data_IF_782623332625
#
_entry.id   IF_782623332625
#
_cell.length_a   1.000
_cell.length_b   1.000
_cell.length_c   1.000
_cell.angle_alpha   90.00
_cell.angle_beta   90.00
_cell.angle_gamma   90.00
#
_symmetry.space_group_name_H-M   'P 1'
#
loop_
_entity.id
_entity.type
_entity.pdbx_description
1 polymer ?
#
# COMPACT_ATOMS: atom_id res chain seq x y z
N UNK A 1 18.89 -35.35 17.35
CA UNK A 1 18.50 -36.01 16.11
C UNK A 1 17.06 -35.58 15.30
N UNK A 2 16.09 -35.64 15.85
CA UNK A 2 14.80 -35.01 15.89
C UNK A 2 14.56 -33.94 15.84
N UNK A 3 14.63 -33.01 15.98
CA UNK A 3 14.53 -31.55 15.70
C UNK A 3 15.40 -30.92 14.49
N UNK A 4 16.46 -31.36 14.13
CA UNK A 4 17.53 -31.55 12.69
C UNK A 4 16.33 -32.22 11.51
N UNK A 5 16.01 -33.56 11.98
CA UNK A 5 14.78 -33.90 10.70
C UNK A 5 13.98 -33.06 10.74
N UNK A 6 12.72 -32.76 11.88
CA UNK A 6 12.24 -31.55 11.61
C UNK A 6 11.95 -30.36 10.81
N UNK A 7 13.40 -30.22 11.44
CA UNK A 7 13.82 -28.68 10.51
C UNK A 7 14.27 -29.13 9.18
N UNK A 8 14.73 -30.18 8.66
CA UNK A 8 14.94 -30.23 7.36
C UNK A 8 14.01 -30.70 6.41
N UNK A 9 13.12 -31.29 7.11
CA UNK A 9 11.60 -31.41 6.44
C UNK A 9 10.71 -30.20 6.33
N UNK A 10 10.79 -29.36 7.01
CA UNK A 10 9.83 -27.78 6.98
C UNK A 10 11.14 -27.08 6.06
N UNK A 11 12.16 -27.46 5.89
CA UNK A 11 12.80 -26.60 4.76
C UNK A 11 12.32 -26.89 3.40
N UNK A 12 12.43 -28.33 3.58
CA UNK A 12 12.25 -28.62 2.20
C UNK A 12 10.90 -28.82 1.40
N UNK A 13 9.96 -28.59 2.75
CA UNK A 13 8.40 -28.09 2.25
C UNK A 13 8.48 -26.70 1.02
N UNK A 14 8.83 -25.80 2.10
CA UNK A 14 9.16 -24.29 1.81
C UNK A 14 9.64 -24.42 0.17
N UNK A 15 10.82 -25.43 0.22
CA UNK A 15 11.55 -24.76 -0.64
C UNK A 15 10.50 -25.16 -2.42
N UNK A 16 10.17 -26.76 -1.55
CA UNK A 16 9.19 -27.14 -2.94
C UNK A 16 8.17 -26.42 -3.62
N UNK A 17 7.37 -25.91 -2.53
CA UNK A 17 6.49 -24.60 -2.43
C UNK A 17 6.73 -23.06 -3.65
N UNK A 18 7.94 -22.98 -2.84
CA UNK A 18 8.54 -21.87 -4.18
C UNK A 18 8.93 -22.48 -4.94
N UNK A 19 9.31 -23.60 -5.40
CA UNK A 19 9.52 -23.91 -6.42
C UNK A 19 8.34 -24.43 -7.69
N UNK A 20 7.36 -25.47 -7.07
CA UNK A 20 6.54 -25.46 -7.72
C UNK A 20 5.25 -23.84 -8.22
N UNK A 21 5.62 -23.48 -7.12
CA UNK A 21 4.48 -21.89 -7.65
C UNK A 21 4.88 -20.65 -7.81
N UNK A 22 6.36 -20.31 -7.79
CA UNK A 22 6.59 -18.94 -7.92
C UNK A 22 7.11 -19.48 -9.30
N UNK A 23 7.92 -20.26 -9.33
CA UNK A 23 9.33 -20.63 -10.37
C UNK A 23 8.14 -21.02 -12.00
N UNK A 24 7.00 -21.26 -12.13
CA UNK A 24 6.32 -21.25 -13.04
C UNK A 24 5.34 -20.10 -14.19
N UNK A 25 5.63 -19.43 -12.86
CA UNK A 25 4.96 -17.47 -12.94
C UNK A 25 6.18 -16.93 -13.80
N UNK A 26 7.47 -16.92 -13.43
CA UNK A 26 8.44 -16.23 -13.95
C UNK A 26 8.91 -16.82 -15.12
N UNK A 27 8.83 -18.36 -15.02
CA UNK A 27 9.10 -18.88 -16.69
C UNK A 27 8.23 -18.70 -17.60
N UNK A 28 6.70 -18.62 -17.42
CA UNK A 28 6.00 -18.01 -18.56
C UNK A 28 6.62 -16.36 -19.46
N UNK A 29 6.60 -15.67 -18.10
CA UNK A 29 6.72 -14.32 -18.31
C UNK A 29 8.42 -14.18 -19.25
N UNK A 30 9.43 -15.04 -18.92
CA UNK A 30 10.25 -15.36 -19.30
C UNK A 30 10.45 -15.81 -20.81
N UNK A 31 9.67 -16.79 -20.88
CA UNK A 31 9.25 -17.21 -22.45
C UNK A 31 8.55 -16.62 -23.49
N UNK A 32 7.51 -15.42 -22.93
CA UNK A 32 6.96 -14.35 -24.05
C UNK A 32 7.73 -13.22 -23.81
N UNK A 33 8.89 -13.11 -22.94
CA UNK A 33 9.59 -11.93 -23.61
C UNK A 33 10.73 -12.78 -24.47
N UNK A 34 11.66 -13.39 -24.60
CA UNK A 34 12.24 -14.02 -25.60
C UNK A 34 11.57 -14.70 -26.49
N UNK A 35 10.31 -14.93 -26.76
CA UNK A 35 9.36 -14.67 -28.11
C UNK A 35 9.35 -13.57 -28.97
N UNK A 36 9.04 -12.38 -27.51
CA UNK A 36 9.23 -11.23 -28.38
C UNK A 36 10.16 -11.04 -28.91
N UNK A 37 11.09 -11.22 -28.56
CA UNK A 37 12.97 -10.86 -28.67
C UNK A 37 13.65 -11.23 -30.05
N UNK A 38 12.81 -12.73 -30.03
CA UNK A 38 12.85 -13.54 -31.44
C UNK A 38 12.42 -13.01 -32.53
N UNK A 39 11.04 -12.64 -32.08
CA UNK A 39 10.25 -12.65 -33.48
C UNK A 39 10.77 -10.91 -33.55
N UNK A 40 11.66 -10.15 -33.35
CA UNK A 40 12.11 -8.91 -33.73
C UNK A 40 13.88 -9.18 -34.01
N UNK A 41 14.43 -10.64 -33.94
CA UNK A 41 15.69 -10.95 -34.33
C UNK A 41 15.62 -11.56 -35.41
N UNK A 42 14.32 -12.56 -36.30
CA UNK A 42 14.16 -13.41 -37.01
C UNK A 42 13.36 -12.26 -37.97
N UNK A 43 12.92 -11.15 -37.63
CA UNK A 43 11.75 -10.42 -38.59
C UNK A 43 12.21 -9.03 -38.67
N UNK A 44 13.39 -8.96 -39.55
CA UNK A 44 13.55 -7.97 -40.54
C UNK A 44 12.64 -7.10 -41.05
N UNK A 45 11.90 -6.40 -40.96
CA UNK A 45 10.74 -5.61 -41.63
C UNK A 45 9.19 -5.40 -41.50
N UNK A 46 8.60 -4.97 -41.08
CA UNK A 46 7.28 -4.46 -41.48
C UNK A 46 6.17 -5.24 -40.35
N UNK A 47 5.67 -4.77 -39.59
CA UNK A 47 4.16 -4.83 -39.09
C UNK A 47 3.94 -3.82 -37.93
N UNK A 48 3.10 -2.99 -38.25
CA UNK A 48 2.06 -1.17 -38.07
C UNK A 48 1.48 -1.90 -37.55
N UNK A 49 0.80 -0.76 -35.98
CA UNK A 49 -0.05 -0.84 -35.60
C UNK A 49 -0.99 -1.50 -34.35
N UNK A 50 -0.98 -1.47 -33.33
CA UNK A 50 -2.21 -0.32 -33.01
C UNK A 50 -1.52 0.99 -32.04
N UNK A 51 -1.04 1.72 -32.77
CA UNK A 51 -0.94 3.14 -31.99
C UNK A 51 -1.92 3.94 -33.04
N UNK A 52 -3.29 4.23 -32.61
CA UNK A 52 -4.19 5.31 -32.69
C UNK A 52 -4.10 6.23 -32.42
N UNK A 53 -3.25 7.20 -32.63
CA UNK A 53 -3.16 9.07 -32.75
C UNK A 53 -3.17 8.93 -34.40
N UNK A 54 -3.94 10.09 -34.66
CA UNK A 54 -4.69 11.16 -35.54
C UNK A 54 -5.69 11.44 -35.70
N UNK A 55 -6.02 12.56 -35.25
CA UNK A 55 -7.30 14.02 -35.54
C UNK A 55 -8.29 13.75 -36.75
N UNK A 56 -9.34 14.17 -36.59
CA UNK A 56 -10.27 15.14 -37.26
C UNK A 56 -11.38 16.29 -36.69
N UNK A 57 -10.80 17.00 -37.01
CA UNK A 57 -11.22 18.29 -36.75
C UNK A 57 -12.51 18.83 -38.23
N UNK A 58 -13.69 18.64 -37.35
CA UNK A 58 -14.24 19.55 -38.43
C UNK A 58 -15.27 20.51 -37.78
N UNK A 59 -15.90 21.67 -38.19
CA UNK A 59 -16.13 23.16 -37.81
C UNK A 59 -17.96 22.77 -37.25
N UNK A 60 -17.93 24.26 -36.48
CA UNK A 60 -19.74 24.53 -36.89
C UNK A 60 -20.76 23.62 -36.44
N UNK A 61 -21.74 24.16 -35.71
CA UNK A 61 -22.85 25.13 -35.38
C UNK A 61 -23.65 24.78 -34.09
N UNK A 62 -24.00 25.87 -33.21
CA UNK A 62 -24.87 25.91 -32.27
C UNK A 62 -26.23 26.05 -32.60
N UNK A 63 -26.81 25.64 -32.18
CA UNK A 63 -27.15 27.30 -31.37
C UNK A 63 -28.36 26.92 -30.23
N UNK A 64 -28.48 28.00 -29.54
CA UNK A 64 -29.62 28.51 -28.48
C UNK A 64 -30.37 28.09 -28.12
N UNK A 65 -31.43 27.86 -26.90
CA UNK A 65 -32.58 28.18 -26.49
C UNK A 65 -33.19 26.82 -25.88
N UNK A 66 -33.91 26.69 -24.70
CA UNK A 66 -34.97 28.04 -23.98
C UNK A 66 -34.76 27.64 -22.72
N UNK A 67 -35.47 28.83 -21.58
CA UNK A 67 -35.76 28.51 -20.29
C UNK A 67 -36.86 27.56 -20.20
N UNK A 68 -37.28 27.08 -18.80
CA UNK A 68 -38.76 26.94 -18.50
C UNK A 68 -38.42 26.86 -17.01
N UNK A 69 -38.44 27.89 -16.14
CA UNK A 69 -39.29 27.70 -14.50
C UNK A 69 -39.32 27.25 -13.83
N UNK A 70 -38.26 27.12 -12.45
CA UNK A 70 -39.47 28.32 -11.33
C UNK A 70 -38.57 28.82 -10.29
N UNK A 71 -38.86 30.47 -10.53
CA UNK A 71 -38.56 31.52 -9.40
C UNK A 71 -38.29 30.87 -8.04
N UNK A 72 -36.92 31.91 -7.66
CA UNK A 72 -36.76 31.82 -6.23
C UNK A 72 -36.30 33.57 -5.90
N UNK A 73 -37.36 33.43 -5.52
CA UNK A 73 -36.92 35.09 -5.04
C UNK A 73 -36.12 35.45 -3.69
N UNK A 74 -34.99 35.72 -3.94
CA UNK A 74 -33.98 36.75 -3.47
C UNK A 74 -34.06 36.99 -1.92
N UNK A 75 -32.68 37.17 -1.30
CA UNK A 75 -32.46 37.71 -0.32
C UNK A 75 -30.91 37.89 -0.20
N UNK A 76 -30.60 38.91 -0.66
CA UNK A 76 -28.82 39.68 -0.14
C UNK A 76 -27.92 38.89 0.11
N UNK A 77 -27.13 39.18 -0.65
CA UNK A 77 -25.63 40.19 -0.68
C UNK A 77 -24.22 39.61 -1.31
N UNK A 78 -24.12 40.01 -2.11
CA UNK A 78 -22.76 40.87 -2.75
C UNK A 78 -21.36 39.96 -2.36
N UNK A 79 -20.58 39.51 -2.92
CA UNK A 79 -18.55 39.98 -3.19
C UNK A 79 -18.31 40.59 -3.31
N UNK A 80 -17.01 41.00 -3.51
CA UNK A 80 -15.67 40.22 -4.54
C UNK A 80 -14.62 39.57 -4.12
N UNK A 81 -14.09 37.90 -4.55
CA UNK A 81 -12.83 38.15 -5.40
C UNK A 81 -11.73 38.50 -5.09
N UNK A 82 -10.81 38.15 -5.43
CA UNK A 82 -9.34 37.94 -6.32
C UNK A 82 -8.80 36.52 -6.27
N UNK A 83 -8.43 36.93 -7.45
CA UNK A 83 -7.91 35.63 -8.02
C UNK A 83 -6.28 35.76 -7.97
N UNK A 84 -6.03 34.77 -7.75
CA UNK A 84 -3.99 34.57 -8.19
C UNK A 84 -4.23 33.11 -8.64
N UNK A 85 -4.05 32.71 -9.97
CA UNK A 85 -3.97 31.71 -10.75
C UNK A 85 -2.16 31.71 -10.56
N UNK A 86 -1.80 30.32 -10.62
CA UNK A 86 -0.52 29.74 -10.82
C UNK A 86 -0.37 28.81 -9.33
N UNK A 87 -0.03 27.58 -9.07
CA UNK A 87 0.45 26.79 -10.13
C UNK A 87 -0.05 25.35 -9.81
N UNK A 88 -0.20 25.06 -10.92
CA UNK A 88 -0.30 23.56 -10.56
C UNK A 88 0.78 22.93 -10.25
N UNK A 89 1.15 21.92 -9.45
CA UNK A 89 1.71 21.03 -8.94
C UNK A 89 1.29 19.49 -8.48
N UNK A 90 0.61 19.04 -9.98
CA UNK A 90 0.49 17.51 -9.75
C UNK A 90 1.98 17.06 -9.46
N UNK A 91 2.36 17.41 -8.29
CA UNK A 91 3.76 15.91 -8.17
C UNK A 91 2.86 14.62 -8.46
N UNK A 92 3.43 13.77 -9.41
CA UNK A 92 2.96 12.38 -9.01
C UNK A 92 3.86 12.06 -8.02
N UNK A 93 3.02 12.45 -6.76
CA UNK A 93 3.53 11.78 -5.27
C UNK A 93 3.00 10.25 -5.40
N UNK A 94 4.02 9.57 -5.83
CA UNK A 94 4.10 7.93 -5.86
C UNK A 94 3.21 7.53 -4.76
N UNK A 95 2.25 7.07 -4.88
CA UNK A 95 1.07 7.79 -3.73
C UNK A 95 1.31 5.66 -2.94
N UNK A 96 1.43 5.85 -1.80
CA UNK A 96 1.26 4.70 -0.94
C UNK A 96 0.33 3.90 -1.08
N UNK A 97 0.33 2.64 -1.87
CA UNK A 97 -0.46 1.74 -1.74
C UNK A 97 -0.15 0.55 -1.22
N UNK A 98 -1.44 -0.11 -0.55
CA UNK A 98 -1.17 -1.51 -0.26
C UNK A 98 -1.78 -2.28 -1.33
N UNK A 99 -0.33 -3.41 -2.07
CA UNK A 99 -0.83 -4.52 -2.91
C UNK A 99 -1.53 -5.20 -2.56
N UNK A 100 -2.37 -5.78 -3.10
CA UNK A 100 -3.19 -6.99 -3.19
C UNK A 100 -2.44 -8.19 -2.65
N UNK A 101 -1.01 -8.93 -3.16
CA UNK A 101 -0.64 -9.89 -2.64
C UNK A 101 -0.50 -9.61 -0.68
N UNK A 102 -0.75 -8.61 -0.73
CA UNK A 102 0.13 -7.94 1.05
C UNK A 102 -1.02 -8.21 1.64
N UNK A 103 -2.30 -7.85 1.19
CA UNK A 103 -3.43 -8.17 1.71
C UNK A 103 -4.03 -9.60 1.63
N UNK A 104 -3.87 -10.03 0.91
CA UNK A 104 -3.88 -11.82 0.52
C UNK A 104 -3.79 -12.71 1.79
N UNK A 105 -2.53 -11.89 2.14
CA UNK A 105 -1.46 -13.30 2.98
C UNK A 105 -1.88 -13.09 4.22
N UNK A 106 -2.87 -11.68 4.73
CA UNK A 106 -3.57 -11.85 6.28
C UNK A 106 -4.51 -12.24 6.33
N UNK A 107 -4.87 -12.39 7.68
CA UNK A 107 -5.87 -12.97 8.51
C UNK A 107 -7.06 -12.36 8.46
N UNK A 108 -8.01 -12.71 7.79
CA UNK A 108 -9.60 -11.94 7.37
C UNK A 108 -10.73 -11.92 8.36
N UNK A 109 -10.69 -12.74 9.68
CA UNK A 109 -11.50 -13.59 10.41
C UNK A 109 -11.88 -12.39 11.64
N UNK A 110 -11.25 -11.83 11.62
CA UNK A 110 -11.18 -10.23 13.14
C UNK A 110 -10.58 -9.67 12.46
N UNK A 111 -10.85 -7.63 12.24
CA UNK A 111 -10.09 -6.57 12.11
C UNK A 111 -9.14 -6.38 13.05
N UNK A 112 -8.60 -7.14 14.10
CA UNK A 112 -8.09 -7.52 15.25
C UNK A 112 -6.86 -8.00 14.67
N UNK A 113 -6.68 -9.26 14.32
CA UNK A 113 -5.58 -10.04 13.63
C UNK A 113 -5.74 -9.62 11.94
N UNK A 114 -6.35 -8.98 11.38
CA UNK A 114 -5.98 -8.62 10.39
C UNK A 114 -5.15 -7.39 10.43
N UNK A 115 -5.08 -6.13 10.56
CA UNK A 115 -4.09 -5.16 11.31
C UNK A 115 -2.74 -6.00 11.54
N UNK A 116 -2.82 -6.86 12.91
CA UNK A 116 -1.64 -7.11 13.13
C UNK A 116 -0.78 -7.89 12.19
N UNK A 117 -1.41 -8.99 11.31
CA UNK A 117 -0.99 -9.58 10.18
C UNK A 117 -0.37 -8.57 9.01
N UNK A 118 -0.96 -7.73 8.60
CA UNK A 118 -0.56 -6.15 7.88
C UNK A 118 0.26 -5.48 8.50
N UNK A 119 0.50 -4.86 9.36
CA UNK A 119 1.49 -4.22 10.24
C UNK A 119 3.02 -4.99 10.17
N UNK A 120 2.64 -6.34 9.97
CA UNK A 120 3.61 -7.58 10.07
C UNK A 120 4.26 -7.51 8.70
N UNK A 121 3.51 -7.59 7.87
CA UNK A 121 3.97 -7.61 6.20
C UNK A 121 4.65 -6.22 5.65
N UNK A 122 3.61 -5.19 6.31
CA UNK A 122 4.03 -3.45 6.09
C UNK A 122 5.59 -3.14 6.46
N UNK A 123 5.44 -3.01 7.52
CA UNK A 123 6.52 -2.92 8.50
C UNK A 123 7.76 -3.97 9.01
N UNK A 124 8.89 -3.46 9.72
CA UNK A 124 10.13 -4.11 9.91
C UNK A 124 9.48 -4.32 11.83
N UNK A 125 9.90 -5.07 12.56
CA UNK A 125 9.81 -5.04 13.76
C UNK A 125 10.36 -4.17 14.47
N UNK A 126 11.53 -3.45 14.16
CA UNK A 126 12.47 -2.04 14.38
C UNK A 126 11.52 -1.32 14.14
N UNK A 127 10.99 -0.68 12.49
CA UNK A 127 10.25 0.19 12.90
C UNK A 127 9.16 0.15 13.46
N UNK A 128 8.45 -0.79 13.66
CA UNK A 128 7.30 -0.83 14.88
C UNK A 128 7.51 -0.17 16.14
N UNK A 129 8.38 -0.85 16.34
CA UNK A 129 9.20 -0.73 17.92
C UNK A 129 9.52 0.74 18.18
N UNK A 130 10.16 1.88 17.43
CA UNK A 130 10.72 3.28 17.01
C UNK A 130 9.46 4.23 17.06
N UNK A 131 8.73 3.97 16.08
CA UNK A 131 7.32 4.93 15.50
C UNK A 131 6.33 5.08 16.82
N UNK A 132 5.51 5.67 16.46
CA UNK A 132 4.13 5.74 17.04
C UNK A 132 3.28 5.99 15.79
N UNK A 133 2.09 6.04 16.62
CA UNK A 133 0.67 6.22 16.07
C UNK A 133 0.82 8.15 15.58
N UNK A 134 1.08 9.02 16.28
CA UNK A 134 0.66 10.13 16.42
C UNK A 134 2.11 11.27 16.56
N UNK A 135 3.29 9.96 17.33
CA UNK A 135 4.24 11.52 17.40
C UNK A 135 4.10 11.87 18.83
N UNK A 136 3.38 11.57 19.79
CA UNK A 136 2.77 12.23 20.81
C UNK A 136 3.27 11.36 22.25
N UNK A 137 4.56 12.16 23.16
CA UNK A 137 4.37 11.69 24.28
C UNK A 137 3.70 11.19 24.93
N UNK A 138 3.47 9.90 25.36
CA UNK A 138 2.35 9.36 26.44
C UNK A 138 2.77 9.67 27.33
N UNK A 139 1.35 10.85 28.71
CA UNK A 139 1.29 10.70 29.81
C UNK A 139 2.15 9.76 30.83
N UNK A 140 2.07 8.36 30.51
CA UNK A 140 2.42 7.24 31.27
C UNK A 140 3.73 6.90 30.97
N UNK A 141 4.69 7.29 30.08
CA UNK A 141 6.28 7.44 29.46
C UNK A 141 6.52 8.39 29.60
N UNK A 142 7.08 9.48 30.55
CA UNK A 142 7.31 10.70 30.70
C UNK A 142 9.02 10.33 30.32
N UNK A 143 9.55 9.97 31.12
CA UNK A 143 10.85 9.58 31.14
C UNK A 143 11.64 9.13 29.96
N UNK A 144 10.43 8.28 28.46
CA UNK A 144 11.22 7.73 27.51
C UNK A 144 11.31 9.12 26.81
N UNK A 145 12.28 8.51 25.52
CA UNK A 145 12.25 9.08 24.18
C UNK A 145 11.17 9.23 23.57
N UNK A 146 10.62 10.80 22.89
CA UNK A 146 9.62 10.93 22.12
C UNK A 146 10.14 9.95 20.43
N UNK A 147 8.97 8.73 20.46
CA UNK A 147 9.06 8.44 19.22
C UNK A 147 8.35 9.35 17.77
N UNK A 148 9.06 9.42 16.85
CA UNK A 148 8.37 9.54 15.77
C UNK A 148 7.13 9.19 15.05
N UNK A 149 6.19 9.87 14.49
CA UNK A 149 4.81 9.81 14.27
C UNK A 149 5.16 8.80 12.42
N UNK A 150 4.01 7.61 12.82
CA UNK A 150 3.80 6.88 11.44
C UNK A 150 3.00 8.17 10.11
N UNK A 151 3.76 7.50 9.07
CA UNK A 151 2.94 8.47 8.20
C UNK A 151 1.72 8.63 7.47
N UNK A 152 0.68 9.11 7.36
CA UNK A 152 -0.63 9.58 7.65
C UNK A 152 -1.09 9.44 6.68
N UNK A 153 -0.21 9.28 5.39
CA UNK A 153 -0.65 8.48 3.64
C UNK A 153 -1.09 6.95 4.00
N UNK A 154 0.01 6.45 4.75
CA UNK A 154 0.08 4.97 4.99
C UNK A 154 -1.29 4.47 5.82
N UNK A 155 -1.37 5.17 7.34
CA UNK A 155 -1.87 5.31 7.94
C UNK A 155 -3.24 5.34 7.25
N UNK A 156 -3.86 6.18 7.05
CA UNK A 156 -5.17 6.55 5.40
C UNK A 156 -5.28 5.06 4.85
N UNK A 157 -4.31 4.61 4.03
CA UNK A 157 -4.30 3.66 3.54
C UNK A 157 -4.72 2.19 3.94
N UNK A 158 -4.07 1.73 5.53
CA UNK A 158 -4.57 1.25 6.00
C UNK A 158 -5.84 0.73 6.74
N UNK A 159 -6.70 2.06 6.77
CA UNK A 159 -8.00 2.49 7.10
C UNK A 159 -9.11 1.43 6.20
N UNK A 160 -8.85 2.51 5.05
CA UNK A 160 -9.18 2.46 3.54
C UNK A 160 -9.52 1.07 3.77
N UNK A 161 -8.41 0.07 3.43
CA UNK A 161 -8.78 -1.01 3.48
C UNK A 161 -8.79 -2.16 4.23
N UNK A 162 -8.69 -1.47 5.76
CA UNK A 162 -9.32 -2.23 6.52
C UNK A 162 -11.26 -1.92 6.74
N UNK A 163 -11.57 -0.68 6.36
CA UNK A 163 -12.98 -0.56 6.15
C UNK A 163 -13.53 -1.38 5.23
N UNK A 164 -12.85 -1.50 4.01
CA UNK A 164 -13.54 -2.38 2.80
C UNK A 164 -13.54 -3.68 3.04
N UNK A 165 -12.71 -4.48 3.96
CA UNK A 165 -12.81 -5.58 4.33
C UNK A 165 -13.75 -5.46 6.10
N UNK A 166 -13.55 -4.99 6.62
CA UNK A 166 -14.73 -4.63 7.96
C UNK A 166 -15.55 -3.50 8.38
N UNK A 167 -16.68 -3.24 7.35
CA UNK A 167 -17.00 -1.90 7.17
C UNK A 167 -17.90 -1.39 8.33
N UNK A 168 -18.04 -2.24 9.47
CA UNK A 168 -18.34 -1.83 10.59
C UNK A 168 -17.34 -1.38 11.48
N UNK A 169 -16.01 -1.24 11.59
CA UNK A 169 -14.96 -1.13 12.07
C UNK A 169 -15.35 0.27 12.13
N UNK A 170 -14.80 0.88 12.74
CA UNK A 170 -14.54 2.76 12.95
C UNK A 170 -12.87 3.35 12.76
N UNK A 171 -12.84 4.22 12.31
CA UNK A 171 -11.63 4.65 12.01
C UNK A 171 -10.80 4.69 13.71
N UNK A 172 -11.20 5.55 14.34
CA UNK A 172 -10.79 5.28 15.71
C UNK A 172 -10.38 3.93 16.35
N UNK A 173 -11.33 2.80 16.32
CA UNK A 173 -11.12 1.78 16.90
C UNK A 173 -9.98 0.76 15.38
N UNK A 174 -9.55 1.17 14.68
CA UNK A 174 -8.53 1.13 14.01
C UNK A 174 -7.26 1.74 13.79
N UNK A 175 -7.28 2.97 14.39
CA UNK A 175 -5.94 4.00 14.81
C UNK A 175 -5.49 3.02 16.32
N UNK A 176 -6.78 3.07 16.93
CA UNK A 176 -6.38 2.34 18.45
C UNK A 176 -5.81 0.86 18.24
N UNK A 177 -5.92 0.28 17.32
CA UNK A 177 -5.62 -1.33 16.75
C UNK A 177 -3.72 -1.14 16.43
N UNK A 178 -3.58 0.26 15.75
CA UNK A 178 -2.46 0.30 14.90
C UNK A 178 -1.45 0.66 16.06
N UNK A 179 -1.97 1.83 16.77
CA UNK A 179 -1.70 1.76 17.44
C UNK A 179 -0.99 1.05 19.41
N UNK A 180 -1.84 -0.04 19.27
CA UNK A 180 -1.87 -1.69 20.15
C UNK A 180 -0.75 -2.07 19.96
N UNK A 181 -0.83 -2.66 18.17
CA UNK A 181 0.66 -3.59 17.69
C UNK A 181 1.77 -2.34 17.87
N UNK A 182 2.16 -1.41 17.84
CA UNK A 182 3.11 -0.23 17.91
C UNK A 182 4.19 -0.43 19.17
N UNK A 183 2.51 -0.17 20.61
CA UNK A 183 3.50 0.18 21.50
C UNK A 183 3.47 -1.25 22.20
N UNK A 184 3.22 -2.68 21.53
CA UNK A 184 3.59 -3.76 22.24
C UNK A 184 4.66 -4.19 21.20
N UNK A 185 5.09 -3.99 20.59
CA UNK A 185 6.33 -4.13 19.75
C UNK A 185 7.90 -3.38 20.64
N UNK A 186 7.03 -2.62 21.10
CA UNK A 186 8.16 -1.38 22.07
C UNK A 186 8.22 -2.01 23.45
N UNK A 187 7.46 -3.19 24.04
CA UNK A 187 7.55 -3.84 25.43
C UNK A 187 8.47 -5.12 25.05
N UNK A 188 8.81 -5.51 23.82
CA UNK A 188 9.82 -6.76 23.46
C UNK A 188 10.87 -6.11 23.34
N UNK A 189 11.88 -5.93 24.31
CA UNK A 189 13.53 -5.68 23.75
C UNK A 189 13.38 -6.78 23.12
N UNK A 190 14.33 -6.43 21.87
CA UNK A 190 15.13 -7.56 20.60
C UNK A 190 15.31 -8.74 21.48
N UNK A 191 14.87 -9.93 22.33
CA UNK A 191 15.24 -10.61 22.80
C UNK A 191 15.94 -11.93 21.28
N UNK A 192 15.62 -11.59 20.63
CA UNK A 192 16.16 -12.19 18.98
C UNK A 192 17.16 -12.11 18.33
N UNK A 193 18.45 -11.43 19.45
CA UNK A 193 19.79 -11.76 18.86
C UNK A 193 21.05 -12.74 20.20
N UNK A 194 19.97 -13.76 19.86
CA UNK A 194 20.87 -15.07 20.72
C UNK A 194 21.12 -16.05 20.00
N UNK A 195 21.30 -16.20 18.75
CA UNK A 195 22.61 -17.18 18.49
C UNK A 195 23.60 -16.36 18.11
N UNK A 196 24.96 -17.44 18.05
CA UNK A 196 26.35 -17.28 17.80
C UNK A 196 27.07 -16.11 18.23
N UNK A 197 27.42 -16.08 19.14
CA UNK A 197 28.83 -15.92 20.40
C UNK A 197 29.05 -17.08 20.93
N UNK A 198 29.74 -17.99 21.07
CA UNK A 198 30.27 -19.12 21.68
C UNK A 198 31.60 -18.78 21.37
N UNK A 199 32.28 -18.14 22.18
CA UNK A 199 33.44 -18.52 22.75
C UNK A 199 34.63 -19.41 21.49
N UNK A 200 35.31 -19.36 20.38
CA UNK A 200 36.64 -20.01 20.32
C UNK A 200 37.55 -19.37 21.26
N UNK A 201 37.93 -19.42 22.61
CA UNK A 201 39.16 -19.73 22.87
C UNK A 201 39.63 -21.16 23.56
#
# INVERSE_FOLDING_TARGET
KICIYAAMTSIRKVLLFLAILVLPQAVTQFEELVGMAEALLKGGGTLSTSASTLWRATNNSSPDSFASTCSNSNSNSSSPVSLKAEEEHHTDEKQFKIEKWQIARCNKSKPQKFINDLMQVLYTNEYMATHSLTGAKSSTSRDKAVKPAMNQNEVQEIIGITKQLFPNTDDVSIRRMIGQKLNNCTKKPNLSKNLNSQDIK
#
